data_IF_372793609431
#
_entry.id   IF_372793609431
#
_cell.length_a   1.000
_cell.length_b   1.000
_cell.length_c   1.000
_cell.angle_alpha   90.00
_cell.angle_beta   90.00
_cell.angle_gamma   90.00
#
_symmetry.space_group_name_H-M   'P 1'
#
loop_
_entity.id
_entity.type
_entity.pdbx_description
1 polymer ?
#
# COMPACT_ATOMS: atom_id res chain seq x y z
N UNK A 1 -17.03 -4.17 -21.74
CA UNK A 1 -16.04 -2.55 -21.76
C UNK A 1 -14.87 -2.52 -21.35
N UNK A 2 -13.91 -2.37 -22.16
CA UNK A 2 -12.33 -2.35 -21.72
C UNK A 2 -12.26 -1.45 -20.82
N UNK A 3 -12.03 -1.65 -19.58
CA UNK A 3 -11.36 -0.96 -18.50
C UNK A 3 -10.21 -0.75 -18.37
N UNK A 4 -9.12 0.33 -19.64
CA UNK A 4 -7.92 0.55 -19.34
C UNK A 4 -7.91 1.44 -18.45
N UNK A 5 -7.43 1.41 -17.78
CA UNK A 5 -7.02 2.63 -16.08
C UNK A 5 -5.68 2.89 -16.38
N UNK A 6 -5.47 4.19 -16.12
CA UNK A 6 -4.53 5.16 -16.28
C UNK A 6 -3.34 4.45 -14.77
N UNK A 7 -2.84 4.11 -15.03
CA UNK A 7 -1.78 3.91 -13.16
C UNK A 7 -0.38 5.08 -13.67
N UNK A 8 -0.38 4.81 -12.14
CA UNK A 8 1.26 6.32 -11.95
C UNK A 8 1.97 5.28 -11.43
N UNK A 9 3.15 5.52 -11.82
CA UNK A 9 4.37 5.23 -11.52
C UNK A 9 5.13 6.10 -10.51
N UNK A 10 5.92 5.96 -9.47
CA UNK A 10 6.88 6.44 -8.81
C UNK A 10 8.12 7.27 -9.38
N UNK A 11 7.82 8.25 -9.07
CA UNK A 11 9.05 8.82 -8.98
C UNK A 11 9.97 8.89 -7.67
N UNK A 12 11.19 8.19 -7.72
CA UNK A 12 11.79 8.29 -6.50
C UNK A 12 12.80 9.64 -5.84
N UNK A 13 13.26 10.17 -5.15
CA UNK A 13 13.69 11.25 -4.12
C UNK A 13 15.23 10.84 -4.20
N UNK A 14 16.18 11.38 -4.26
CA UNK A 14 17.33 11.37 -4.15
C UNK A 14 18.16 11.14 -3.26
N UNK A 15 17.88 11.56 -2.12
CA UNK A 15 18.19 11.52 -0.85
C UNK A 15 17.56 12.94 0.07
N UNK A 16 16.40 13.07 0.85
CA UNK A 16 16.52 14.10 1.64
C UNK A 16 15.77 12.99 2.96
N UNK A 17 15.63 13.64 4.52
CA UNK A 17 14.80 13.31 5.35
C UNK A 17 13.51 13.33 5.05
N UNK A 18 12.82 12.36 5.61
CA UNK A 18 11.19 12.59 5.26
C UNK A 18 10.35 13.13 6.15
N UNK A 19 10.84 13.71 4.86
CA UNK A 19 9.32 15.45 5.30
C UNK A 19 8.47 15.57 4.79
N UNK A 20 6.83 14.35 5.06
CA UNK A 20 6.05 14.67 4.13
C UNK A 20 5.17 15.45 3.53
N UNK A 21 5.82 16.42 4.05
CA UNK A 21 5.24 17.99 3.73
C UNK A 21 5.90 18.25 2.02
N UNK A 22 6.92 17.77 1.34
CA UNK A 22 7.86 17.76 0.67
C UNK A 22 7.21 16.71 -0.25
N UNK A 23 6.96 15.32 0.06
CA UNK A 23 7.10 13.78 -0.55
C UNK A 23 5.53 13.45 -0.82
N UNK A 24 4.80 12.70 -1.38
CA UNK A 24 3.67 12.18 -1.82
C UNK A 24 3.82 10.56 -0.88
N UNK A 25 4.67 10.18 -1.04
CA UNK A 25 4.61 8.76 -0.30
C UNK A 25 5.47 8.83 0.59
N UNK A 26 6.10 7.69 1.42
CA UNK A 26 7.01 6.91 2.42
C UNK A 26 6.64 5.52 2.27
N UNK A 27 7.33 5.31 1.99
CA UNK A 27 7.80 3.45 2.36
C UNK A 27 8.98 2.81 2.94
N UNK A 28 8.35 2.04 4.30
CA UNK A 28 9.52 1.38 4.74
C UNK A 28 9.44 2.90 5.77
N UNK A 29 11.28 2.35 6.55
CA UNK A 29 11.45 3.53 7.42
C UNK A 29 10.98 3.34 9.01
N UNK A 30 11.34 4.09 9.52
CA UNK A 30 10.96 4.13 11.11
C UNK A 30 9.93 5.28 11.91
N UNK A 31 9.26 6.09 10.49
CA UNK A 31 8.23 6.94 10.79
C UNK A 31 7.17 7.08 10.10
N UNK A 32 6.32 7.19 11.35
CA UNK A 32 4.70 7.34 11.06
C UNK A 32 4.30 8.71 11.27
N UNK A 33 3.12 9.52 10.59
CA UNK A 33 2.54 10.59 11.52
C UNK A 33 1.02 9.82 11.87
N UNK A 34 1.03 10.21 13.12
CA UNK A 34 0.03 10.21 14.03
C UNK A 34 -0.59 11.37 14.98
N UNK A 35 -1.96 11.07 15.41
CA UNK A 35 -2.16 12.04 16.03
C UNK A 35 -1.58 12.33 17.38
N UNK A 36 -1.60 13.55 18.50
CA UNK A 36 -0.61 13.77 19.73
C UNK A 36 -0.87 12.43 20.58
N UNK A 37 -2.23 12.59 20.53
CA UNK A 37 -2.37 11.51 21.92
C UNK A 37 -3.08 9.90 21.44
N UNK A 38 -2.30 9.60 20.37
CA UNK A 38 -2.69 8.63 19.48
C UNK A 38 -1.49 7.47 19.90
N UNK A 39 -1.98 6.56 20.82
CA UNK A 39 -0.60 5.37 20.98
C UNK A 39 0.10 4.20 19.62
N UNK A 40 1.43 3.77 19.81
CA UNK A 40 1.74 3.29 18.85
C UNK A 40 1.08 1.89 18.50
N UNK A 41 0.67 1.76 17.19
CA UNK A 41 -0.61 0.66 16.81
C UNK A 41 0.33 -0.60 17.04
N UNK A 42 -0.28 -1.36 17.77
CA UNK A 42 0.48 -3.14 18.15
C UNK A 42 -0.31 -4.25 17.40
N UNK A 43 -0.11 -5.40 16.91
CA UNK A 43 -0.16 -5.83 16.03
C UNK A 43 -1.82 -6.69 16.59
N UNK A 44 -2.89 -6.56 15.98
CA UNK A 44 -3.91 -7.60 16.82
C UNK A 44 -4.24 -9.02 17.05
N UNK A 45 -2.71 -9.43 16.91
CA UNK A 45 -3.01 -10.70 16.78
C UNK A 45 -1.68 -11.35 18.05
N UNK A 46 -0.18 -10.57 18.06
CA UNK A 46 0.71 -11.50 18.82
C UNK A 46 0.71 -10.11 19.59
N UNK A 47 0.47 -8.67 19.52
CA UNK A 47 0.57 -8.07 20.24
C UNK A 47 1.65 -6.82 20.04
N UNK A 48 2.68 -7.76 19.61
CA UNK A 48 4.20 -6.83 19.12
C UNK A 48 3.78 -5.03 18.85
N UNK A 49 4.73 -4.14 18.88
CA UNK A 49 4.69 -3.19 17.68
C UNK A 49 4.86 -3.44 16.66
N UNK A 50 3.34 -2.70 16.01
CA UNK A 50 3.86 -2.60 14.39
C UNK A 50 4.71 -1.25 13.70
N UNK A 51 5.23 -1.93 13.10
CA UNK A 51 6.22 -1.67 12.09
C UNK A 51 5.75 -0.74 10.66
N UNK A 52 6.04 0.56 10.91
CA UNK A 52 5.20 1.36 9.18
C UNK A 52 5.78 0.55 8.01
N UNK A 53 5.12 0.07 6.93
CA UNK A 53 5.05 -0.10 5.61
C UNK A 53 4.93 1.04 4.40
N UNK A 54 4.02 1.24 4.42
CA UNK A 54 3.29 2.52 3.82
C UNK A 54 2.58 4.12 4.72
N UNK A 55 3.16 5.07 4.03
CA UNK A 55 2.35 6.18 4.02
C UNK A 55 2.11 7.26 3.11
N UNK A 56 0.97 7.33 2.75
CA UNK A 56 0.55 8.24 1.36
C UNK A 56 -0.19 9.27 1.87
N UNK A 57 0.82 10.25 1.44
CA UNK A 57 -0.22 11.79 1.93
C UNK A 57 -1.04 11.97 0.70
N UNK A 58 -2.34 11.91 1.29
CA UNK A 58 -3.15 12.23 0.03
C UNK A 58 -3.85 13.62 -0.27
N UNK A 59 -3.19 14.60 0.50
CA UNK A 59 -3.67 16.19 0.55
C UNK A 59 -2.52 16.33 0.07
N UNK A 60 -1.34 15.88 -0.14
CA UNK A 60 -0.23 16.75 -0.77
C UNK A 60 -0.55 17.05 -2.30
N UNK A 61 -0.04 17.97 -2.98
CA UNK A 61 0.02 18.07 -4.66
C UNK A 61 0.80 17.49 -5.15
N UNK A 62 1.19 16.44 -4.57
CA UNK A 62 2.62 15.86 -5.51
C UNK A 62 1.56 14.31 -5.19
N UNK A 63 0.55 13.67 -5.04
CA UNK A 63 -0.47 12.66 -5.25
C UNK A 63 -0.83 13.24 -6.52
N UNK A 64 -1.44 12.46 -7.26
CA UNK A 64 -2.17 12.36 -8.63
C UNK A 64 -3.94 12.95 -8.25
N UNK A 65 -4.05 13.76 -8.86
CA UNK A 65 -6.17 14.40 -8.69
C UNK A 65 -6.69 13.21 -8.57
N UNK A 66 -6.73 12.19 -9.78
CA UNK A 66 -7.53 11.25 -10.35
C UNK A 66 -7.46 10.11 -9.23
N UNK A 67 -6.53 9.93 -8.50
CA UNK A 67 -6.33 8.88 -7.25
C UNK A 67 -7.16 9.86 -6.12
N UNK A 68 -7.01 11.02 -5.88
CA UNK A 68 -7.10 11.75 -5.05
C UNK A 68 -9.04 11.78 -5.03
N UNK A 69 -9.36 11.92 -6.03
CA UNK A 69 -10.55 11.89 -6.59
C UNK A 69 -11.62 10.57 -6.07
N UNK A 70 -10.84 9.48 -5.56
CA UNK A 70 -11.47 8.30 -4.76
C UNK A 70 -11.48 8.19 -3.39
N UNK A 71 -10.61 9.15 -2.81
CA UNK A 71 -10.49 9.10 -1.16
C UNK A 71 -11.50 9.80 -0.72
N UNK A 72 -12.45 9.90 0.32
CA UNK A 72 -13.33 10.26 0.70
C UNK A 72 -12.82 11.15 1.80
N UNK A 73 -13.67 12.23 2.23
CA UNK A 73 -13.24 13.41 2.75
C UNK A 73 -11.23 13.77 3.02
N UNK A 74 -10.88 14.21 1.81
CA UNK A 74 -9.25 14.49 1.54
C UNK A 74 -9.41 15.64 2.18
N UNK A 75 -8.90 16.14 2.80
CA UNK A 75 -8.46 17.40 3.48
C UNK A 75 -7.40 18.43 1.97
N UNK A 76 -7.52 19.53 1.99
CA UNK A 76 -7.14 20.25 0.57
C UNK A 76 -5.70 20.45 1.44
N UNK A 77 -4.80 20.65 0.19
CA UNK A 77 -2.97 20.76 0.64
C UNK A 77 -3.03 22.09 1.16
N UNK A 78 -1.94 22.39 2.04
CA UNK A 78 -1.72 23.78 2.69
C UNK A 78 -2.73 23.95 4.13
N UNK A 79 -3.20 22.83 4.50
CA UNK A 79 -4.13 23.19 5.50
C UNK A 79 -3.17 22.55 6.64
N UNK A 80 -4.07 23.24 8.24
CA UNK A 80 -2.88 22.71 9.58
C UNK A 80 -3.19 20.88 9.59
N UNK A 81 -4.32 20.14 8.42
CA UNK A 81 -4.46 18.65 8.62
C UNK A 81 -3.91 18.05 7.06
N UNK A 82 -3.52 17.06 7.41
CA UNK A 82 -3.83 16.06 5.99
C UNK A 82 -4.60 14.67 5.98
N UNK A 83 -4.78 14.10 4.87
CA UNK A 83 -5.33 12.77 5.29
C UNK A 83 -4.34 12.32 4.60
N UNK A 84 -4.07 11.05 5.45
CA UNK A 84 -3.05 9.78 4.93
C UNK A 84 -3.71 8.37 4.95
N UNK A 85 -3.07 7.67 3.43
CA UNK A 85 -3.34 6.42 3.95
C UNK A 85 -1.98 5.60 4.41
N UNK A 86 -2.34 4.58 5.50
CA UNK A 86 -1.31 4.78 6.40
C UNK A 86 -1.32 2.92 6.49
N UNK A 87 -0.61 2.19 6.12
CA UNK A 87 -0.01 0.65 6.85
C UNK A 87 0.92 0.67 7.43
N UNK A 88 0.74 -0.47 8.82
CA UNK A 88 1.26 -0.92 9.56
C UNK A 88 1.47 -2.53 9.84
N UNK A 89 2.74 -2.76 9.27
CA UNK A 89 2.53 -4.75 9.37
C UNK A 89 3.49 -4.93 10.09
N UNK A 90 3.29 -6.22 11.23
CA UNK A 90 3.91 -6.71 11.93
C UNK A 90 5.52 -7.41 12.07
N UNK A 91 6.05 -7.23 12.58
CA UNK A 91 7.77 -7.42 12.17
C UNK A 91 7.81 -8.63 12.74
N UNK A 92 7.18 -9.68 13.59
CA UNK A 92 7.88 -10.77 14.23
C UNK A 92 7.54 -12.07 13.56
N UNK A 93 8.24 -12.75 13.55
CA UNK A 93 8.54 -14.18 12.28
C UNK A 93 6.97 -14.36 12.25
N UNK A 94 7.02 -14.51 11.00
CA UNK A 94 5.82 -15.75 9.69
C UNK A 94 4.57 -15.05 10.61
N UNK A 95 3.85 -13.99 10.96
CA UNK A 95 2.78 -13.13 12.02
C UNK A 95 2.49 -12.45 10.70
N UNK A 96 2.99 -11.16 10.18
CA UNK A 96 2.45 -10.90 8.93
C UNK A 96 2.22 -11.76 7.76
N UNK A 97 3.34 -12.61 6.84
CA UNK A 97 3.10 -13.43 5.87
C UNK A 97 1.90 -14.74 6.42
N UNK A 98 1.87 -15.05 7.46
CA UNK A 98 0.77 -16.26 7.86
C UNK A 98 -0.40 -15.68 7.52
N UNK A 99 -0.76 -14.32 8.14
CA UNK A 99 -1.98 -13.36 8.01
C UNK A 99 -2.29 -13.41 6.59
N UNK A 100 -1.28 -12.66 6.23
CA UNK A 100 -1.64 -12.63 4.66
C UNK A 100 -2.18 -13.45 3.69
N UNK A 101 -1.37 -14.39 3.86
CA UNK A 101 -0.96 -15.63 2.97
C UNK A 101 -2.48 -16.85 3.32
N UNK A 102 -3.30 -16.68 4.38
CA UNK A 102 -3.85 -18.08 5.11
C UNK A 102 -5.29 -17.35 5.62
N UNK A 103 -6.04 -15.81 5.39
CA UNK A 103 -7.27 -15.70 5.86
C UNK A 103 -7.31 -15.93 6.71
N UNK A 104 -6.37 -15.38 7.84
CA UNK A 104 -6.36 -15.81 9.70
C UNK A 104 -7.96 -15.16 9.87
N UNK A 105 -8.68 -15.61 11.26
CA UNK A 105 -9.45 -14.49 11.66
C UNK A 105 -8.85 -13.36 12.22
N UNK A 106 -7.50 -13.23 12.84
CA UNK A 106 -7.14 -12.37 12.96
C UNK A 106 -5.95 -11.47 11.71
N UNK A 107 -5.73 -10.36 11.87
CA UNK A 107 -5.16 -9.28 11.05
C UNK A 107 -3.79 -8.87 11.56
N UNK A 108 -2.32 -9.51 11.42
CA UNK A 108 -1.20 -8.99 11.70
C UNK A 108 -1.02 -7.34 11.28
N UNK A 109 -1.50 -6.87 10.44
CA UNK A 109 -1.42 -5.37 9.70
C UNK A 109 -2.83 -4.10 10.56
N UNK A 110 -2.18 -2.79 10.24
CA UNK A 110 -3.34 -2.17 10.60
C UNK A 110 -3.64 -1.10 9.05
N UNK A 111 -4.15 -1.11 8.53
CA UNK A 111 -4.37 -0.38 7.71
C UNK A 111 -5.82 0.88 7.49
N UNK A 112 -5.65 1.81 7.35
CA UNK A 112 -6.35 3.28 7.55
C UNK A 112 -6.08 4.02 6.14
N UNK A 113 -7.06 4.98 6.46
CA UNK A 113 -7.44 6.00 6.67
C UNK A 113 -7.43 7.49 7.39
N UNK A 114 -6.63 8.00 7.72
CA UNK A 114 -6.23 9.14 8.73
C UNK A 114 -6.03 10.43 8.30
N UNK A 115 -7.19 11.18 9.71
CA UNK A 115 -6.61 13.06 9.33
C UNK A 115 -5.41 12.93 10.40
N UNK A 116 -4.03 13.78 10.16
CA UNK A 116 -3.51 13.96 10.62
C UNK A 116 -2.70 15.52 10.70
N UNK A 117 -1.99 16.01 11.57
CA UNK A 117 -1.60 17.31 11.41
C UNK A 117 -0.19 17.57 10.54
N UNK A 118 -0.80 18.43 9.52
CA UNK A 118 -0.25 18.47 8.08
C UNK A 118 1.41 19.04 8.81
N UNK A 119 1.65 19.60 10.18
CA UNK A 119 3.29 19.66 10.01
C UNK A 119 3.04 19.33 11.56
N UNK A 120 3.14 18.30 12.26
CA UNK A 120 3.20 17.43 13.07
C UNK A 120 4.38 17.63 13.77
N UNK A 121 4.27 17.86 15.45
CA UNK A 121 5.21 18.39 15.97
C UNK A 121 6.54 17.10 15.64
N UNK A 122 7.71 18.13 15.97
CA UNK A 122 8.79 17.26 15.40
C UNK A 122 8.45 15.76 16.07
N UNK A 123 8.61 14.67 15.68
CA UNK A 123 8.73 13.53 15.99
C UNK A 123 8.13 13.43 17.82
N UNK A 124 7.05 12.40 17.97
CA UNK A 124 7.04 12.13 19.54
C UNK A 124 8.30 10.67 19.51
N UNK A 125 9.58 11.29 19.59
CA UNK A 125 10.75 10.21 19.87
C UNK A 125 10.24 9.63 20.30
N UNK A 126 10.05 9.43 21.66
CA UNK A 126 9.65 8.62 22.83
C UNK A 126 8.71 7.53 22.26
N UNK A 127 7.45 7.89 22.03
CA UNK A 127 6.41 6.80 21.18
C UNK A 127 7.31 5.42 20.04
N UNK A 128 8.54 5.94 19.51
CA UNK A 128 9.40 5.66 18.14
C UNK A 128 10.31 4.60 19.24
N UNK A 129 10.94 4.88 20.35
CA UNK A 129 12.23 4.14 20.91
C UNK A 129 11.48 3.94 21.78
N UNK A 130 10.36 3.59 22.94
CA UNK A 130 9.41 2.71 23.23
C UNK A 130 9.53 1.26 22.32
N UNK A 131 8.75 2.00 21.26
CA UNK A 131 8.42 0.66 19.84
C UNK A 131 9.80 0.09 19.69
N UNK A 132 10.89 0.70 19.10
CA UNK A 132 11.88 0.41 18.54
C UNK A 132 12.57 -0.71 20.05
N UNK A 133 12.37 0.11 20.82
CA UNK A 133 13.23 -0.83 22.23
C UNK A 133 12.26 -2.52 22.26
N UNK A 134 11.08 -2.25 21.96
CA UNK A 134 10.50 -3.81 21.55
C UNK A 134 10.68 -4.51 20.44
N UNK A 135 11.30 -3.90 19.74
CA UNK A 135 11.31 -4.60 18.45
C UNK A 135 12.79 -5.54 18.61
N UNK A 136 13.09 -7.25 18.18
CA UNK A 136 14.01 -7.32 18.62
C UNK A 136 14.88 -7.27 17.43
N UNK A 137 16.18 -7.54 18.38
CA UNK A 137 17.32 -7.47 17.17
C UNK A 137 17.40 -7.94 15.84
N UNK A 138 17.33 -7.31 14.53
CA UNK A 138 17.16 -8.07 13.71
C UNK A 138 15.95 -8.51 12.64
N UNK A 139 14.82 -8.03 13.12
CA UNK A 139 13.47 -7.96 12.81
C UNK A 139 13.44 -6.36 12.73
N UNK A 140 13.28 -5.95 11.38
CA UNK A 140 13.60 -4.33 11.36
C UNK A 140 12.78 -3.53 10.67
N UNK A 141 12.73 -2.09 10.91
CA UNK A 141 12.03 -1.61 9.97
C UNK A 141 12.96 -1.61 8.44
N UNK A 142 11.91 -1.54 7.48
CA UNK A 142 12.80 -1.64 5.97
C UNK A 142 13.26 -0.34 5.83
N UNK A 143 14.14 -0.42 4.74
CA UNK A 143 14.83 0.58 4.31
C UNK A 143 13.74 2.03 4.08
N UNK A 144 13.89 3.56 4.14
CA UNK A 144 13.03 4.23 3.80
C UNK A 144 13.06 4.12 2.17
N UNK A 145 12.26 4.76 1.65
CA UNK A 145 12.05 4.68 0.04
C UNK A 145 10.76 6.33 0.28
N UNK A 146 11.24 7.11 -0.56
CA UNK A 146 10.30 8.17 -0.79
C UNK A 146 9.92 8.62 -2.15
N UNK A 147 8.53 8.74 -2.63
CA UNK A 147 8.36 9.20 -3.70
C UNK A 147 7.90 10.72 -3.74
N UNK A 148 8.55 11.63 -4.57
CA UNK A 148 8.80 12.56 -4.29
C UNK A 148 7.65 13.16 -5.53
N UNK A 149 7.15 12.69 -6.20
CA UNK A 149 6.31 12.94 -7.17
C UNK A 149 5.85 11.39 -7.97
N UNK A 150 4.54 11.14 -8.91
CA UNK A 150 3.99 10.44 -9.65
C UNK A 150 4.06 10.79 -11.04
N UNK A 151 4.28 9.74 -12.24
CA UNK A 151 4.03 10.02 -13.56
C UNK A 151 2.73 9.27 -13.86
N UNK A 152 1.94 9.54 -15.07
CA UNK A 152 1.29 9.09 -15.75
C UNK A 152 2.25 7.50 -16.48
N UNK A 153 1.60 6.25 -15.81
CA UNK A 153 1.91 4.78 -16.43
C UNK A 153 2.03 4.95 -18.10
N UNK A 154 1.87 3.26 -18.67
CA UNK A 154 0.94 3.42 -19.96
C UNK A 154 -0.53 2.60 -18.86
N UNK A 155 -1.54 3.00 -20.22
CA UNK A 155 -2.87 1.91 -19.76
C UNK A 155 -2.29 0.66 -19.92
N UNK A 156 -2.77 -0.28 -18.89
CA UNK A 156 -2.98 -1.33 -18.50
C UNK A 156 -3.88 -2.33 -18.80
N UNK A 157 -3.71 -3.31 -19.10
CA UNK A 157 -4.76 -4.39 -19.02
C UNK A 157 -4.64 -5.49 -18.18
N UNK A 158 -5.76 -6.37 -17.67
CA UNK A 158 -5.64 -7.75 -17.32
C UNK A 158 -4.11 -8.20 -17.84
N UNK A 159 -3.76 -8.77 -16.56
CA UNK A 159 -2.40 -10.03 -16.79
C UNK A 159 -3.22 -11.23 -17.80
N UNK A 160 -2.39 -11.76 -19.00
CA UNK A 160 -3.41 -12.54 -19.71
C UNK A 160 -3.94 -14.08 -18.97
N UNK A 161 -3.56 -14.39 -17.61
CA UNK A 161 -3.56 -15.47 -16.70
C UNK A 161 -4.89 -14.78 -16.19
N UNK A 162 -5.55 -13.89 -16.50
CA UNK A 162 -6.60 -13.53 -15.73
C UNK A 162 -8.06 -12.92 -16.75
N UNK A 163 -7.06 -13.43 -18.32
CA UNK A 163 -8.17 -12.77 -19.78
C UNK A 163 -8.79 -14.50 -20.18
N UNK A 164 -8.61 -15.17 -19.48
CA UNK A 164 -9.15 -16.76 -19.84
C UNK A 164 -10.41 -16.50 -20.78
N UNK A 165 -10.93 -15.67 -20.65
CA UNK A 165 -12.25 -15.64 -21.59
C UNK A 165 -12.29 -13.92 -22.63
N UNK A 166 -11.03 -13.30 -22.91
CA UNK A 166 -10.93 -11.98 -23.78
C UNK A 166 -10.36 -12.63 -25.28
N UNK A 167 -11.03 -11.99 -26.07
CA UNK A 167 -10.12 -11.97 -27.68
C UNK A 167 -8.88 -11.06 -28.22
N UNK A 168 -8.37 -10.59 -27.15
CA UNK A 168 -7.56 -9.52 -27.20
C UNK A 168 -5.90 -10.32 -28.13
N UNK A 169 -5.72 -9.87 -28.94
CA UNK A 169 -4.49 -10.04 -29.57
C UNK A 169 -3.57 -10.47 -28.69
N UNK A 170 -2.53 -11.16 -29.19
CA UNK A 170 -0.80 -11.09 -28.47
C UNK A 170 -0.22 -9.64 -28.58
N UNK A 171 -0.98 -8.83 -29.94
CA UNK A 171 -0.07 -7.66 -30.22
C UNK A 171 -1.16 -6.28 -29.02
N UNK A 172 -1.95 -7.01 -28.60
CA UNK A 172 -2.44 -5.81 -27.79
C UNK A 172 -2.22 -5.84 -26.54
N UNK A 173 -2.29 -7.53 -26.23
CA UNK A 173 -1.55 -7.51 -24.66
C UNK A 173 -0.09 -7.17 -24.60
N UNK A 174 0.39 -7.17 -25.50
CA UNK A 174 2.01 -6.83 -25.82
C UNK A 174 2.12 -5.45 -25.53
N UNK A 175 1.56 -4.61 -25.94
CA UNK A 175 1.59 -2.95 -25.42
C UNK A 175 0.74 -3.01 -24.25
N UNK A 176 -0.04 -3.47 -23.91
CA UNK A 176 -0.92 -3.21 -22.67
C UNK A 176 -0.38 -3.77 -21.19
N UNK A 177 0.43 -5.24 -21.70
CA UNK A 177 0.78 -5.66 -20.11
C UNK A 177 1.43 -5.22 -19.26
N UNK A 178 0.76 -4.99 -17.60
CA UNK A 178 0.38 -4.63 -16.41
C UNK A 178 2.33 -4.27 -16.50
N UNK A 179 3.09 -3.06 -15.97
CA UNK A 179 4.29 -3.00 -15.44
C UNK A 179 4.56 -3.45 -14.13
N UNK A 180 5.61 -3.87 -14.10
CA UNK A 180 5.95 -4.12 -12.84
C UNK A 180 6.24 -3.11 -11.19
N UNK A 181 6.03 -3.57 -9.79
CA UNK A 181 6.59 -2.55 -9.07
C UNK A 181 5.20 -1.88 -8.39
N UNK A 182 6.10 -0.51 -7.22
CA UNK A 182 4.75 0.17 -7.22
C UNK A 182 3.92 0.79 -8.06
N UNK A 183 2.82 1.10 -7.38
CA UNK A 183 1.96 1.43 -8.56
C UNK A 183 0.45 2.41 -7.84
N UNK A 184 0.06 3.90 -7.93
CA UNK A 184 -0.77 4.02 -7.55
C UNK A 184 -2.26 3.63 -9.31
N UNK A 185 -3.55 3.33 -8.52
CA UNK A 185 -4.50 2.95 -9.50
C UNK A 185 -4.03 1.33 -10.35
N UNK A 186 -3.26 0.31 -9.48
CA UNK A 186 -2.20 -0.68 -10.71
C UNK A 186 -3.20 -1.56 -10.54
N UNK A 187 -3.08 -2.57 -11.66
CA UNK A 187 -3.37 -3.73 -11.85
C UNK A 187 -3.65 -5.17 -11.02
N UNK A 188 -4.27 -6.07 -10.72
CA UNK A 188 -3.93 -7.27 -10.09
C UNK A 188 -3.00 -7.96 -11.29
N UNK A 189 -1.65 -8.43 -11.15
CA UNK A 189 -1.20 -9.45 -11.61
C UNK A 189 -1.21 -10.43 -11.11
N UNK A 190 -1.42 -11.60 -11.75
CA UNK A 190 -1.61 -13.00 -11.85
C UNK A 190 -2.56 -13.13 -10.90
N UNK A 191 -3.75 -14.47 -11.30
CA UNK A 191 -4.60 -15.16 -10.66
C UNK A 191 -4.75 -15.53 -9.19
N UNK A 192 -5.90 -15.71 -8.67
CA UNK A 192 -5.83 -15.81 -7.29
C UNK A 192 -5.63 -15.41 -6.20
N UNK A 193 -6.35 -14.65 -5.21
CA UNK A 193 -6.61 -14.08 -4.22
C UNK A 193 -6.39 -15.27 -3.62
N UNK A 194 -5.40 -15.43 -2.75
CA UNK A 194 -5.21 -16.31 -1.27
C UNK A 194 -6.39 -16.05 -0.37
N UNK A 195 -6.51 -14.68 0.07
CA UNK A 195 -7.44 -14.29 1.43
C UNK A 195 -8.50 -12.83 1.18
N UNK A 196 -9.55 -12.74 -0.17
CA UNK A 196 -9.97 -11.88 -0.12
C UNK A 196 -11.51 -12.76 0.12
N UNK A 197 -11.72 -13.39 1.59
CA UNK A 197 -12.78 -13.57 1.98
C UNK A 197 -12.99 -12.17 2.64
N UNK A 198 -12.61 -11.53 2.54
CA UNK A 198 -12.38 -9.67 2.97
C UNK A 198 -13.64 -9.48 2.43
N UNK A 199 -14.72 -9.73 2.26
CA UNK A 199 -16.21 -8.81 2.21
C UNK A 199 -16.53 -7.38 2.63
N UNK A 200 -17.11 -6.71 1.88
CA UNK A 200 -16.97 -5.39 2.68
C UNK A 200 -17.74 -5.58 3.74
N UNK A 201 -17.19 -5.07 5.02
CA UNK A 201 -18.21 -5.45 5.46
C UNK A 201 -19.69 -4.90 6.37
N UNK A 202 -20.15 -3.70 5.23
CA UNK A 202 -21.08 -2.96 5.20
C UNK A 202 -21.62 -3.64 3.94
N UNK A 203 -21.56 -4.56 3.10
CA UNK A 203 -21.95 -4.71 1.85
C UNK A 203 -23.35 -6.10 2.13
N UNK A 204 -23.18 -6.44 2.71
CA UNK A 204 -24.35 -7.44 3.31
C UNK A 204 -23.85 -9.45 2.26
N UNK A 205 -25.00 -9.91 2.68
CA UNK A 205 -24.69 -11.07 1.97
C UNK A 205 -24.51 -10.97 0.38
N UNK A 206 -24.71 -9.68 -0.28
CA UNK A 206 -24.72 -10.04 -1.69
C UNK A 206 -23.77 -9.71 -2.59
N UNK A 207 -23.60 -10.56 -3.43
CA UNK A 207 -22.18 -10.63 -4.28
C UNK A 207 -20.94 -9.50 -3.85
N UNK A 208 -20.13 -10.10 -4.83
CA UNK A 208 -18.82 -9.71 -4.13
C UNK A 208 -18.26 -8.66 -4.15
N UNK A 209 -17.69 -7.48 -3.72
CA UNK A 209 -17.92 -5.99 -3.63
C UNK A 209 -17.02 -5.59 -5.05
N UNK A 210 -17.92 -4.70 -5.98
CA UNK A 210 -16.49 -4.84 -6.79
C UNK A 210 -15.83 -3.21 -5.97
N UNK A 211 -14.13 -4.21 -6.01
CA UNK A 211 -13.25 -3.25 -5.49
C UNK A 211 -12.28 -2.60 -6.49
N UNK A 212 -11.81 -1.41 -6.02
CA UNK A 212 -10.87 -0.70 -7.00
C UNK A 212 -9.24 -0.79 -6.30
N UNK A 213 -8.33 -1.37 -6.94
CA UNK A 213 -7.28 -1.68 -6.87
C UNK A 213 -6.74 0.33 -6.60
N UNK A 214 -6.26 0.48 -5.04
CA UNK A 214 -5.54 1.68 -4.96
C UNK A 214 -4.30 1.82 -5.10
N UNK A 215 -3.34 0.89 -4.58
CA UNK A 215 -1.93 0.96 -4.52
C UNK A 215 -1.74 -0.29 -4.95
N UNK A 216 -0.94 -1.16 -5.83
CA UNK A 216 -0.44 -2.22 -5.70
C UNK A 216 1.23 -1.82 -5.05
N UNK A 217 1.95 -3.08 -4.65
CA UNK A 217 3.43 -2.80 -3.76
C UNK A 217 4.24 -3.38 -4.20
N UNK A 218 3.55 -4.55 -4.82
CA UNK A 218 4.71 -5.06 -5.71
C UNK A 218 4.07 -6.48 -6.40
N UNK A 219 5.05 -7.36 -6.87
CA UNK A 219 4.11 -8.26 -8.42
C UNK A 219 5.33 -9.72 -8.47
N UNK A 220 6.36 -9.77 -8.11
CA UNK A 220 7.16 -10.23 -8.24
C UNK A 220 7.37 -11.01 -9.64
N UNK A 221 8.56 -10.74 -10.39
CA UNK A 221 10.15 -11.62 -10.19
C UNK A 221 10.98 -10.86 -10.36
N UNK A 222 11.82 -11.00 -9.43
CA UNK A 222 13.27 -9.93 -9.25
C UNK A 222 14.41 -10.66 -10.51
N UNK A 223 15.06 -9.99 -11.14
CA UNK A 223 16.47 -10.00 -12.18
C UNK A 223 16.84 -9.22 -12.50
N UNK A 224 18.06 -8.32 -11.49
CA UNK A 224 18.67 -7.37 -12.12
C UNK A 224 19.17 -6.65 -11.10
N UNK A 225 20.92 -7.33 -10.74
CA UNK A 225 21.96 -6.93 -10.28
C UNK A 225 22.59 -5.46 -9.61
N UNK A 226 21.34 -5.08 -9.87
CA UNK A 226 21.78 -3.10 -9.74
C UNK A 226 20.94 -2.71 -8.40
N UNK A 227 19.86 -3.15 -7.34
CA UNK A 227 19.53 -2.51 -6.61
C UNK A 227 18.79 -3.75 -5.46
N UNK A 228 19.55 -4.91 -5.69
CA UNK A 228 19.23 -5.80 -5.24
C UNK A 228 18.63 -6.13 -3.17
N UNK A 229 19.17 -5.00 -2.47
CA UNK A 229 19.08 -5.04 -1.24
C UNK A 229 17.44 -4.74 -0.60
N UNK A 230 17.49 -3.68 -1.72
CA UNK A 230 16.13 -2.64 -1.01
C UNK A 230 14.18 -2.93 -2.05
N UNK A 231 14.93 -3.48 -2.84
CA UNK A 231 13.49 -4.40 -3.22
C UNK A 231 13.69 -5.86 -2.89
N UNK A 232 14.62 -6.37 -2.09
CA UNK A 232 14.32 -7.77 -1.58
C UNK A 232 13.62 -7.83 -0.43
N UNK A 233 12.81 -6.82 0.35
CA UNK A 233 12.04 -6.37 1.16
C UNK A 233 10.79 -6.20 0.30
N UNK A 234 10.51 -5.99 -0.24
CA UNK A 234 9.51 -5.66 -1.04
C UNK A 234 8.82 -6.97 -1.71
N UNK A 235 10.05 -7.73 -1.97
CA UNK A 235 9.92 -9.26 -2.89
C UNK A 235 9.13 -9.88 -1.12
N UNK A 236 8.97 -9.69 -0.45
CA UNK A 236 8.64 -10.37 0.88
C UNK A 236 7.38 -10.08 0.82
N UNK A 237 6.87 -8.55 0.38
CA UNK A 237 5.26 -8.03 0.54
C UNK A 237 4.69 -8.64 -0.60
N UNK A 238 5.41 -9.57 -1.77
CA UNK A 238 5.13 -10.23 -2.33
C UNK A 238 4.06 -9.37 -3.65
N UNK A 239 2.95 -10.22 -4.15
CA UNK A 239 1.61 -9.60 -4.76
C UNK A 239 0.85 -8.92 -4.30
N UNK A 240 0.78 -7.68 -3.54
CA UNK A 240 0.12 -7.24 -2.33
C UNK A 240 -0.46 -6.11 -2.88
N UNK A 241 -1.56 -5.99 -2.82
CA UNK A 241 -2.87 -4.77 -2.96
C UNK A 241 -3.54 -4.23 -2.07
N UNK A 242 -3.40 -2.86 -2.04
CA UNK A 242 -4.54 -2.20 -1.25
C UNK A 242 -5.71 -1.83 -1.81
N UNK A 243 -6.75 -2.24 -1.80
CA UNK A 243 -7.99 -1.88 -2.42
C UNK A 243 -9.41 -1.71 -1.32
N UNK A 244 -9.94 -1.03 -2.89
CA UNK A 244 -10.92 0.08 -1.84
C UNK A 244 -11.87 -0.15 -2.44
N UNK A 245 -13.47 -0.68 -1.26
CA UNK A 245 -14.55 -0.59 -1.79
C UNK A 245 -15.51 0.15 -2.36
N UNK A 246 -15.59 0.06 -3.83
CA UNK A 246 -16.37 0.62 -4.40
C UNK A 246 -17.72 1.76 -3.85
N UNK A 247 -18.79 0.69 -3.26
CA UNK A 247 -19.82 1.18 -2.53
C UNK A 247 -19.27 1.77 -1.47
N UNK A 248 -18.13 1.82 -0.42
CA UNK A 248 -18.14 2.01 1.07
C UNK A 248 -16.40 2.53 0.43
N UNK A 249 -16.45 3.44 0.61
CA UNK A 249 -14.68 4.15 -0.06
C UNK A 249 -14.20 4.14 1.20
N UNK A 250 -14.28 4.27 1.86
CA UNK A 250 -13.72 4.77 3.33
C UNK A 250 -12.97 2.99 3.99
N UNK A 251 -14.15 1.94 3.45
CA UNK A 251 -13.20 0.20 3.48
C UNK A 251 -12.37 0.12 2.30
N UNK A 252 -10.80 0.26 3.18
CA UNK A 252 -10.20 -0.80 2.57
C UNK A 252 -9.26 -2.36 3.21
N UNK A 253 -9.04 -2.78 2.28
CA UNK A 253 -8.28 -4.13 2.30
C UNK A 253 -6.87 -4.26 1.79
N UNK A 254 -6.09 -5.21 2.31
CA UNK A 254 -4.79 -5.26 1.90
C UNK A 254 -4.99 -6.86 1.13
N UNK A 255 -4.77 -7.00 0.28
CA UNK A 255 -5.10 -8.61 -0.64
C UNK A 255 -4.09 -9.05 -1.20
N UNK A 256 -3.62 -10.49 -1.14
CA UNK A 256 -2.52 -10.54 -1.87
C UNK A 256 -2.67 -12.00 -2.33
N UNK A 257 -2.17 -11.68 -3.75
CA UNK A 257 -2.66 -13.16 -5.12
C UNK A 257 -1.26 -13.69 -4.96
N UNK A 258 -1.79 -15.02 -5.19
CA UNK A 258 -0.16 -16.02 -6.27
C UNK A 258 -1.32 -17.07 -6.90
N UNK A 259 0.04 -17.90 -7.37
CA UNK A 259 -0.42 -19.53 -7.59
C UNK A 259 -0.21 -20.27 -7.07
N UNK A 260 -1.46 -21.65 -6.38
CA UNK A 260 -1.01 -22.41 -5.55
C UNK A 260 -1.25 -23.63 -6.98
#
# INVERSE_FOLDING_TARGET
>A
MSFLAQSFTPVYASERAPELGHHSMVIGGSVMYLNPDEAWPTCPTCTHPLVPLVQLNVSSENTPDSFRAHIPGVVASGQSLATMIQLFVCPAYDCYDTSITYSTDTRSWILRIATVPASPPAFSESHLEEARAKIEQGYGFMPVRMVETWVAGKEETLHQELMWDQDDSEEFYAAHEPEHGLKLLGHTVRGKYYCSNDECPRAGTHAHPSRRELIQLGDRFSFGEEDEEALALMAMLGNTWIEQCIEHPEVLTLTMSGDW
#
